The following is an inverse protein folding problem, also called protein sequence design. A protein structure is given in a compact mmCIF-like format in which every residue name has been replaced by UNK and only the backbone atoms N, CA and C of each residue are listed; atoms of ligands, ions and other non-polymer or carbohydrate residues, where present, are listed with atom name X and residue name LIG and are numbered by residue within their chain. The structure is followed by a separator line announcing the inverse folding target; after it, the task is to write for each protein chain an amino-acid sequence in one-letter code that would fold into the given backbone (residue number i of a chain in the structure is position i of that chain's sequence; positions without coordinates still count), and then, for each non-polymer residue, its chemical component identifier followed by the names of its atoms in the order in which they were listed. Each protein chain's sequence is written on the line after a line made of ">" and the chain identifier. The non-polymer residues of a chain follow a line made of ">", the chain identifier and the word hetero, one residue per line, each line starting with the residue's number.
data_IF_622161564597
#
_entry.id   IF_622161564597
#
_cell.length_a   1.000
_cell.length_b   1.000
_cell.length_c   1.000
_cell.angle_alpha   90.00
_cell.angle_beta   90.00
_cell.angle_gamma   90.00
#
_symmetry.space_group_name_H-M   'P 1'
#
loop_
_entity.id
_entity.type
_entity.pdbx_description
1 polymer ?
#
# COMPACT_ATOMS: atom_id res chain seq x y z
N UNK A 1 56.54 -2.00 5.48
CA UNK A 1 56.01 -2.98 5.23
C UNK A 1 54.88 -2.11 4.39
N UNK A 2 54.75 -0.93 4.40
CA UNK A 2 52.83 -0.23 4.13
C UNK A 2 53.08 0.31 2.52
N UNK A 3 54.58 0.01 2.00
CA UNK A 3 54.58 0.47 0.43
C UNK A 3 53.96 -0.68 -0.91
N UNK A 4 54.36 -1.79 -0.17
CA UNK A 4 53.65 -3.03 -0.77
C UNK A 4 51.98 -3.07 -1.18
N UNK A 5 51.72 -2.61 0.05
CA UNK A 5 50.20 -2.91 0.05
C UNK A 5 49.33 -1.43 -0.84
N UNK A 6 50.11 -0.29 -1.02
CA UNK A 6 49.07 0.55 -1.45
C UNK A 6 49.20 0.11 -2.79
N UNK A 7 50.67 -0.18 -3.42
CA UNK A 7 50.68 -0.67 -5.12
C UNK A 7 49.70 -1.45 -5.20
N UNK A 8 49.26 -2.82 -4.31
CA UNK A 8 48.84 -3.85 -4.70
C UNK A 8 47.39 -3.33 -4.73
N UNK A 9 46.99 -2.03 -4.10
CA UNK A 9 45.43 -1.52 -4.04
C UNK A 9 45.15 -1.25 -5.15
N UNK A 10 46.09 0.02 -5.73
CA UNK A 10 46.28 0.59 -7.04
C UNK A 10 46.40 -0.10 -8.27
N UNK A 11 46.72 -1.60 -8.23
CA UNK A 11 46.47 -2.38 -9.51
C UNK A 11 45.00 -3.33 -9.36
N UNK A 12 44.77 -3.50 -8.35
CA UNK A 12 43.18 -3.96 -8.17
C UNK A 12 42.46 -3.01 -8.78
N UNK A 13 42.48 -1.50 -8.55
CA UNK A 13 41.40 -0.35 -8.87
C UNK A 13 41.82 -0.44 -10.18
N UNK A 14 42.84 -0.38 -11.09
CA UNK A 14 43.06 -0.23 -12.39
C UNK A 14 42.96 -1.52 -13.33
N UNK A 15 42.70 -2.40 -12.94
CA UNK A 15 42.10 -4.01 -13.56
C UNK A 15 40.50 -3.97 -13.67
N UNK A 16 39.89 -3.28 -12.28
CA UNK A 16 38.17 -3.31 -12.44
C UNK A 16 37.61 -1.99 -13.46
N UNK A 17 38.37 -1.33 -14.03
CA UNK A 17 37.71 -0.53 -15.16
C UNK A 17 38.02 -0.89 -16.67
N UNK A 18 38.81 -1.86 -16.48
CA UNK A 18 39.08 -2.80 -18.65
C UNK A 18 37.66 -3.58 -18.73
N UNK A 19 36.90 -3.72 -17.82
CA UNK A 19 35.67 -5.41 -18.17
C UNK A 19 34.28 -4.84 -18.92
N UNK A 20 34.13 -3.00 -19.01
CA UNK A 20 33.19 -3.06 -20.04
C UNK A 20 33.67 -2.92 -20.95
N UNK A 21 33.02 -4.05 -22.64
CA UNK A 21 33.00 -3.94 -23.58
C UNK A 21 32.39 -2.15 -24.02
N UNK A 22 32.71 -1.66 -25.06
CA UNK A 22 32.22 0.04 -25.42
C UNK A 22 30.60 -0.11 -25.93
N UNK A 23 30.56 -1.74 -26.09
CA UNK A 23 29.10 -2.30 -26.72
C UNK A 23 27.83 -2.45 -25.82
N UNK A 24 28.51 -2.43 -24.23
CA UNK A 24 27.63 -3.11 -23.60
C UNK A 24 27.34 -1.64 -22.45
N UNK A 25 27.98 -0.86 -23.12
CA UNK A 25 27.49 1.19 -22.02
C UNK A 25 26.71 1.39 -22.75
N UNK A 26 26.39 1.38 -24.32
CA UNK A 26 25.81 1.96 -25.00
C UNK A 26 23.89 2.03 -24.09
N UNK A 27 23.57 1.33 -23.55
CA UNK A 27 22.40 1.12 -22.63
C UNK A 27 21.93 1.95 -21.60
N UNK A 28 23.43 2.22 -21.20
CA UNK A 28 23.51 3.20 -20.04
C UNK A 28 23.72 4.64 -20.21
N UNK A 29 22.22 5.11 -20.72
CA UNK A 29 21.87 6.28 -21.32
C UNK A 29 21.82 7.12 -19.57
N UNK A 30 23.06 7.75 -19.08
CA UNK A 30 23.15 8.01 -18.19
C UNK A 30 22.22 9.49 -18.08
N UNK A 31 22.72 10.04 -19.70
CA UNK A 31 21.74 11.48 -19.82
C UNK A 31 20.44 10.96 -19.50
N UNK A 32 19.29 9.92 -19.77
CA UNK A 32 18.04 9.70 -19.43
C UNK A 32 17.98 9.11 -17.75
N UNK A 33 18.63 9.35 -17.14
CA UNK A 33 18.44 9.15 -15.54
C UNK A 33 17.79 10.95 -15.21
N UNK A 34 19.34 11.96 -15.97
CA UNK A 34 18.47 13.40 -15.52
C UNK A 34 16.90 13.78 -15.71
N UNK A 35 16.27 13.01 -16.48
CA UNK A 35 15.28 12.85 -17.13
C UNK A 35 14.13 12.10 -16.44
N UNK A 36 14.55 11.24 -15.40
CA UNK A 36 13.29 10.33 -14.75
C UNK A 36 12.21 11.14 -13.50
N UNK A 37 11.48 10.38 -13.68
CA UNK A 37 10.35 10.76 -12.72
C UNK A 37 10.49 11.17 -11.54
N UNK A 38 11.66 11.50 -10.60
CA UNK A 38 12.22 11.39 -9.45
C UNK A 38 11.53 12.52 -8.10
N UNK A 39 11.17 11.63 -7.35
CA UNK A 39 9.92 12.10 -6.60
C UNK A 39 10.82 13.00 -5.69
N UNK A 40 10.58 13.97 -5.20
CA UNK A 40 10.90 15.15 -4.16
C UNK A 40 11.27 14.13 -2.91
N UNK A 41 11.93 14.63 -1.83
CA UNK A 41 12.13 13.64 -0.46
C UNK A 41 11.08 14.87 0.31
N UNK A 42 9.91 13.43 1.06
CA UNK A 42 9.23 14.19 1.58
C UNK A 42 7.99 14.38 1.20
N UNK A 43 7.44 14.37 0.16
CA UNK A 43 6.27 14.92 -0.46
C UNK A 43 5.69 13.36 -0.72
N UNK A 44 6.34 11.93 -0.67
CA UNK A 44 5.55 11.02 -0.20
C UNK A 44 5.95 10.21 0.65
N UNK A 45 4.78 9.89 1.92
CA UNK A 45 4.90 9.50 3.01
C UNK A 45 5.49 7.84 2.98
N UNK A 46 7.28 7.60 3.60
CA UNK A 46 7.69 6.40 4.15
C UNK A 46 7.05 5.39 4.93
N UNK A 47 6.28 6.06 5.90
CA UNK A 47 5.29 5.45 6.96
C UNK A 47 3.97 5.11 6.78
N UNK A 48 3.47 4.39 7.56
CA UNK A 48 2.08 4.02 7.60
C UNK A 48 1.39 4.91 8.03
N UNK A 49 0.23 5.85 7.24
CA UNK A 49 -0.92 6.60 7.72
C UNK A 49 -1.88 6.32 8.81
N UNK A 50 -2.11 6.77 9.66
CA UNK A 50 -3.51 6.64 10.57
C UNK A 50 -4.12 7.85 10.89
N UNK A 51 -5.63 8.10 10.33
CA UNK A 51 -6.77 9.04 9.77
C UNK A 51 -8.08 7.72 10.73
N UNK A 52 -8.26 9.64 11.17
CA UNK A 52 -9.69 9.46 12.13
C UNK A 52 -10.81 9.01 10.94
N UNK A 53 -11.54 8.28 11.44
CA UNK A 53 -12.53 8.08 10.57
C UNK A 53 -13.36 9.48 9.99
N UNK A 54 -13.97 9.58 9.28
CA UNK A 54 -14.58 10.76 8.10
C UNK A 54 -13.26 11.82 7.69
N UNK A 55 -12.01 11.54 8.07
CA UNK A 55 -10.98 12.47 7.30
C UNK A 55 -10.23 11.72 6.19
N UNK A 56 -9.80 12.79 4.91
CA UNK A 56 -9.20 12.63 3.54
C UNK A 56 -7.89 12.05 3.75
N UNK A 57 -7.50 11.17 2.73
CA UNK A 57 -5.58 11.11 3.12
C UNK A 57 -5.62 11.81 1.41
N UNK A 58 -4.88 12.82 1.72
CA UNK A 58 -4.14 13.38 0.22
C UNK A 58 -2.66 13.18 0.39
N UNK A 59 -2.04 12.96 -0.75
CA UNK A 59 -1.02 12.82 -0.90
C UNK A 59 -0.70 13.36 -2.52
N UNK A 60 0.41 14.41 -3.24
CA UNK A 60 0.56 14.83 -4.02
C UNK A 60 2.16 14.71 -3.96
N UNK A 61 2.71 14.00 -4.49
CA UNK A 61 4.34 13.55 -4.87
C UNK A 61 4.94 14.36 -5.83
N UNK A 62 5.85 15.48 -5.13
CA UNK A 62 6.81 16.62 -6.27
C UNK A 62 7.86 15.85 -7.36
N UNK A 63 7.74 16.33 -8.22
CA UNK A 63 8.71 15.88 -8.94
C UNK A 63 9.72 16.70 -9.66
N UNK A 64 11.32 16.21 -9.55
CA UNK A 64 12.10 17.17 -9.98
C UNK A 64 11.63 17.35 -11.74
N UNK A 65 11.60 16.44 -12.25
CA UNK A 65 11.27 16.09 -13.75
C UNK A 65 9.63 16.04 -14.21
N UNK A 66 8.25 16.69 -14.04
CA UNK A 66 7.51 16.52 -14.32
C UNK A 66 6.70 16.05 -15.54
N UNK A 67 7.51 16.49 -16.60
CA UNK A 67 6.99 16.95 -18.16
C UNK A 67 6.67 15.20 -18.79
N UNK A 68 5.86 15.42 -19.11
CA UNK A 68 5.05 13.93 -19.53
C UNK A 68 4.83 12.80 -18.35
N UNK A 69 4.63 13.17 -16.98
CA UNK A 69 4.50 12.24 -15.80
C UNK A 69 2.93 12.02 -16.39
N UNK A 70 2.98 10.80 -15.97
CA UNK A 70 1.37 10.14 -15.45
C UNK A 70 0.98 9.18 -14.49
N UNK A 71 0.33 9.30 -13.59
CA UNK A 71 0.14 8.62 -12.41
C UNK A 71 -0.44 7.07 -12.29
N UNK A 72 -0.56 6.48 -11.69
CA UNK A 72 -1.40 5.51 -11.09
C UNK A 72 -1.38 4.69 -10.03
N UNK A 73 -2.27 5.24 -9.39
CA UNK A 73 -2.41 4.73 -7.80
C UNK A 73 -3.28 3.34 -7.38
N UNK A 74 -2.74 2.26 -6.82
CA UNK A 74 -3.28 1.34 -6.51
C UNK A 74 -3.70 1.17 -5.15
N UNK A 75 -4.99 0.41 -4.51
CA UNK A 75 -5.19 0.34 -3.27
C UNK A 75 -5.48 -0.82 -3.25
N UNK A 76 -4.56 -1.75 -2.08
CA UNK A 76 -4.68 -3.32 -2.10
C UNK A 76 -4.39 -3.63 -3.50
N UNK A 77 -3.53 -3.09 -4.35
CA UNK A 77 -3.02 -3.86 -5.96
C UNK A 77 -4.09 -3.69 -7.01
N UNK A 78 -5.06 -3.13 -6.81
CA UNK A 78 -6.69 -2.40 -7.63
C UNK A 78 -6.33 -0.84 -8.17
N UNK A 79 -6.42 -0.90 -9.15
CA UNK A 79 -6.51 0.08 -9.93
C UNK A 79 -7.29 0.68 -9.26
N UNK A 80 -7.60 2.32 -9.03
CA UNK A 80 -7.95 3.33 -8.22
C UNK A 80 -7.59 4.58 -8.74
N UNK A 81 -6.81 5.55 -9.00
CA UNK A 81 -6.91 6.90 -9.52
C UNK A 81 -5.68 6.74 -10.84
N UNK A 82 -5.82 7.96 -11.25
CA UNK A 82 -4.78 8.38 -12.56
C UNK A 82 -4.20 10.11 -12.31
N UNK A 83 -4.91 10.23 -11.11
CA UNK A 83 -4.78 11.47 -10.83
C UNK A 83 -3.47 12.06 -10.39
N UNK A 84 -2.99 13.44 -10.63
CA UNK A 84 -1.32 13.46 -9.95
C UNK A 84 -1.60 13.55 -8.28
N UNK A 85 -2.71 13.90 -7.65
CA UNK A 85 -3.13 13.54 -6.36
C UNK A 85 -4.15 12.46 -5.92
N UNK A 86 -3.43 11.78 -5.10
CA UNK A 86 -4.20 10.78 -4.62
C UNK A 86 -5.00 11.16 -3.35
N UNK A 87 -6.67 11.18 -3.27
CA UNK A 87 -7.25 11.32 -2.31
C UNK A 87 -8.10 10.33 -1.87
N UNK A 88 -8.10 9.76 -0.76
CA UNK A 88 -8.95 8.69 -0.43
C UNK A 88 -9.85 9.47 0.72
N UNK A 89 -11.01 9.15 1.21
CA UNK A 89 -11.76 9.49 2.56
C UNK A 89 -11.82 8.34 3.54
N UNK A 90 -11.71 8.33 4.54
CA UNK A 90 -11.85 7.35 5.58
C UNK A 90 -13.11 7.03 5.46
N UNK A 91 -14.03 6.58 5.18
CA UNK A 91 -15.54 6.31 5.62
C UNK A 91 -16.18 5.19 6.27
N UNK A 92 -14.99 3.88 6.20
CA UNK A 92 -14.90 3.06 6.97
C UNK A 92 -13.98 2.69 8.01
N UNK A 93 -14.00 2.04 8.85
CA UNK A 93 -13.04 1.14 9.26
C UNK A 93 -12.47 0.04 8.23
N UNK A 94 -10.97 0.42 8.17
CA UNK A 94 -9.98 0.32 6.81
C UNK A 94 -8.39 -0.15 7.06
N UNK A 95 -8.06 -1.34 6.91
CA UNK A 95 -6.77 -1.11 6.20
C UNK A 95 -6.17 -1.19 4.90
N UNK A 96 -5.06 -0.54 4.32
CA UNK A 96 -5.23 -0.45 2.81
C UNK A 96 -3.77 -0.35 2.34
N UNK A 97 -3.10 -0.83 1.47
CA UNK A 97 -1.35 -1.09 1.11
C UNK A 97 -1.65 0.08 0.00
N UNK A 98 -1.46 1.23 -0.14
CA UNK A 98 -1.29 2.03 -1.35
C UNK A 98 0.13 2.29 -2.41
N UNK A 99 0.06 1.73 -3.24
CA UNK A 99 1.11 2.06 -4.49
C UNK A 99 0.74 3.14 -5.59
N UNK A 100 1.72 3.81 -5.73
CA UNK A 100 1.70 5.13 -6.57
C UNK A 100 3.05 4.20 -7.85
N UNK A 101 3.04 4.73 -8.90
CA UNK A 101 3.48 4.33 -10.05
C UNK A 101 3.36 5.72 -10.36
N UNK A 102 5.17 6.12 -11.18
CA UNK A 102 4.58 7.25 -11.57
C UNK A 102 5.49 6.94 -12.85
N UNK A 103 5.22 7.48 -14.15
CA UNK A 103 5.80 7.04 -15.49
C UNK A 103 6.02 8.02 -16.13
N UNK A 104 6.87 8.79 -16.97
CA UNK A 104 7.59 9.32 -18.39
C UNK A 104 8.03 8.17 -19.21
N UNK A 105 8.19 9.42 -20.56
CA UNK A 105 9.03 8.27 -21.58
C UNK A 105 10.33 7.84 -21.21
N UNK A 106 11.23 8.25 -20.20
CA UNK A 106 12.24 7.88 -19.71
C UNK A 106 12.65 6.93 -18.64
N UNK A 107 11.10 6.17 -17.99
CA UNK A 107 11.56 5.76 -17.18
C UNK A 107 9.97 5.48 -16.11
N UNK A 108 9.56 4.64 -15.42
CA UNK A 108 8.92 4.98 -14.17
C UNK A 108 9.87 5.04 -12.93
N UNK A 109 8.76 5.44 -11.69
CA UNK A 109 9.11 5.19 -9.81
C UNK A 109 7.57 4.28 -9.68
N UNK A 110 8.25 3.77 -8.64
CA UNK A 110 7.13 3.08 -8.04
C UNK A 110 7.53 3.32 -6.50
N UNK A 111 6.58 3.64 -5.98
CA UNK A 111 6.24 3.74 -4.22
C UNK A 111 5.27 3.62 -3.17
N UNK A 112 5.76 3.07 -2.65
CA UNK A 112 4.38 2.15 -1.35
C UNK A 112 4.40 2.57 0.26
N UNK A 113 3.26 2.81 0.13
CA UNK A 113 3.32 3.17 1.66
C UNK A 113 1.85 2.38 2.53
N UNK A 114 0.97 2.45 3.32
CA UNK A 114 0.14 1.74 4.08
C UNK A 114 -0.89 2.70 4.48
N UNK A 115 -1.96 2.83 4.62
CA UNK A 115 -2.65 3.60 5.47
C UNK A 115 -4.00 2.99 6.79
N UNK A 116 -4.41 3.36 7.63
CA UNK A 116 -5.81 2.91 8.16
C UNK A 116 -6.31 3.58 9.12
N UNK A 117 -7.84 3.44 9.51
CA UNK A 117 -7.59 4.55 10.21
C UNK A 117 -7.79 4.14 11.65
N UNK A 118 -7.82 5.29 12.40
CA UNK A 118 -7.82 5.41 13.91
C UNK A 118 -9.86 4.63 14.33
N UNK A 119 -10.14 3.62 14.70
CA UNK A 119 -11.32 2.78 14.59
C UNK A 119 -11.17 2.35 16.35
N UNK A 120 -12.26 2.50 16.72
CA UNK A 120 -12.17 2.18 18.48
C UNK A 120 -13.92 1.34 18.30
N UNK A 121 -13.71 -0.62 18.45
CA UNK A 121 -14.61 -1.42 18.41
C UNK A 121 -15.22 -1.84 19.57
N UNK A 122 -14.45 -1.13 20.79
CA UNK A 122 -14.83 -1.19 22.46
C UNK A 122 -16.35 -0.43 22.55
N UNK A 123 -16.62 0.42 21.64
CA UNK A 123 -18.35 0.98 21.91
C UNK A 123 -19.45 1.02 20.51
N UNK A 124 -19.42 -0.30 20.29
CA UNK A 124 -20.33 -0.90 19.85
C UNK A 124 -20.85 -2.50 19.64
N UNK A 125 -21.41 -2.78 18.85
CA UNK A 125 -21.17 -4.42 18.53
C UNK A 125 -20.87 -4.25 16.68
N UNK A 126 -20.68 -5.63 16.86
CA UNK A 126 -20.40 -6.45 15.47
C UNK A 126 -21.90 -7.56 15.09
N UNK A 127 -22.68 -6.98 13.92
CA UNK A 127 -23.65 -8.18 13.12
C UNK A 127 -23.27 -8.43 11.79
N UNK A 128 -23.67 -9.42 11.23
CA UNK A 128 -24.08 -9.99 9.71
C UNK A 128 -25.18 -9.75 9.66
N UNK A 129 -25.18 -8.69 8.55
CA UNK A 129 -26.41 -8.85 7.69
C UNK A 129 -26.12 -8.77 6.20
N UNK A 130 -26.43 -9.51 5.19
CA UNK A 130 -26.65 -9.18 3.77
C UNK A 130 -25.40 -10.04 3.47
N UNK A 131 -24.90 -10.95 4.33
CA UNK A 131 -23.87 -11.85 3.62
C UNK A 131 -22.59 -10.72 3.94
N UNK A 132 -22.03 -9.68 4.54
CA UNK A 132 -21.31 -8.79 5.21
C UNK A 132 -21.14 -8.98 6.80
N UNK A 133 -19.94 -8.69 7.25
CA UNK A 133 -19.35 -8.27 8.59
C UNK A 133 -19.75 -7.05 9.04
N UNK A 134 -20.63 -6.57 10.01
CA UNK A 134 -20.72 -4.99 10.09
C UNK A 134 -20.20 -4.87 11.39
N UNK A 135 -20.07 -3.24 11.52
CA UNK A 135 -20.26 -2.67 13.27
C UNK A 135 -20.89 -1.52 13.33
N UNK A 136 -22.06 -1.66 14.20
CA UNK A 136 -22.52 -0.52 14.40
C UNK A 136 -21.26 0.40 15.42
N UNK A 137 -21.60 1.30 15.68
CA UNK A 137 -20.97 1.84 16.94
C UNK A 137 -22.13 3.09 17.33
N UNK A 138 -22.08 2.49 18.76
CA UNK A 138 -23.35 3.23 19.78
C UNK A 138 -23.12 4.78 20.06
N UNK A 139 -21.96 5.15 20.02
CA UNK A 139 -21.35 6.60 20.26
C UNK A 139 -21.96 7.35 19.42
N UNK A 140 -21.15 7.18 18.16
CA UNK A 140 -22.08 7.60 16.94
C UNK A 140 -22.96 7.28 16.39
N UNK A 141 -23.59 6.40 16.98
CA UNK A 141 -24.80 6.04 15.89
C UNK A 141 -24.79 5.71 14.46
N UNK A 142 -23.97 4.89 13.93
CA UNK A 142 -23.25 4.84 12.55
C UNK A 142 -23.13 3.58 12.41
N UNK A 143 -23.35 2.72 11.13
CA UNK A 143 -23.36 1.65 11.17
C UNK A 143 -22.37 1.88 9.67
N UNK A 144 -20.95 0.84 9.92
CA UNK A 144 -20.23 0.72 9.13
C UNK A 144 -19.99 -0.99 8.67
N UNK A 145 -20.08 -0.91 7.41
CA UNK A 145 -20.96 -1.93 6.63
C UNK A 145 -19.28 -2.64 6.09
N UNK A 146 -19.25 -4.09 5.94
CA UNK A 146 -18.06 -4.65 5.30
C UNK A 146 -17.04 -4.50 6.12
N UNK A 147 -16.56 -4.26 7.20
CA UNK A 147 -15.64 -3.94 7.99
C UNK A 147 -14.54 -5.20 7.88
N UNK A 148 -14.59 -6.37 7.90
CA UNK A 148 -13.85 -7.17 7.12
C UNK A 148 -13.27 -7.44 6.15
N UNK A 149 -14.03 -6.97 4.76
CA UNK A 149 -13.24 -6.69 3.81
C UNK A 149 -12.25 -5.73 4.11
N UNK A 150 -12.78 -4.25 4.18
CA UNK A 150 -12.40 -2.90 4.67
C UNK A 150 -11.13 -2.91 5.22
N UNK A 151 -10.98 -4.28 6.69
CA UNK A 151 -9.58 -4.40 7.16
C UNK A 151 -9.06 -5.40 6.93
N UNK A 152 -8.91 -6.16 5.85
CA UNK A 152 -8.41 -7.34 5.34
C UNK A 152 -7.87 -7.09 4.23
N UNK A 153 -7.69 -6.32 3.39
CA UNK A 153 -6.85 -6.18 1.93
C UNK A 153 -8.70 -6.26 0.76
N UNK A 154 -9.84 -6.20 1.24
CA UNK A 154 -10.55 -6.79 0.23
C UNK A 154 -10.94 -7.94 0.36
N UNK A 155 -10.55 -8.73 1.15
CA UNK A 155 -11.00 -10.27 1.25
C UNK A 155 -12.19 -10.21 2.22
N UNK A 156 -13.61 -11.04 1.28
CA UNK A 156 -14.71 -11.86 1.52
C UNK A 156 -14.88 -12.95 2.58
N UNK A 157 -15.47 -12.67 3.53
CA UNK A 157 -15.81 -14.02 4.36
C UNK A 157 -16.57 -15.11 3.69
N UNK A 158 -17.54 -14.59 2.93
CA UNK A 158 -18.37 -15.71 1.86
C UNK A 158 -19.13 -16.24 2.84
N UNK A 159 -20.11 -15.37 3.87
CA UNK A 159 -20.95 -15.58 4.77
C UNK A 159 -22.40 -15.59 3.82
N UNK A 160 -23.44 -16.47 3.68
CA UNK A 160 -24.39 -17.14 3.36
C UNK A 160 -25.59 -15.86 3.70
N UNK A 161 -26.87 -15.86 3.70
CA UNK A 161 -27.66 -15.13 4.75
C UNK A 161 -28.11 -16.21 5.47
N UNK A 162 -28.11 -17.36 5.55
CA UNK A 162 -28.19 -18.58 6.61
C UNK A 162 -27.08 -19.13 6.95
N UNK A 163 -25.66 -18.56 7.24
CA UNK A 163 -24.88 -19.33 8.06
C UNK A 163 -24.89 -17.94 8.88
N UNK A 164 -24.61 -18.95 10.70
CA UNK A 164 -24.16 -18.63 11.50
C UNK A 164 -23.14 -18.02 11.60
N UNK A 165 -22.87 -16.38 12.25
CA UNK A 165 -21.32 -15.86 12.94
C UNK A 165 -21.34 -15.75 14.29
N UNK A 166 -20.31 -16.46 15.39
CA UNK A 166 -19.94 -16.14 16.28
C UNK A 166 -18.59 -15.20 16.55
N UNK A 167 -18.58 -14.27 17.27
CA UNK A 167 -17.61 -13.51 17.75
C UNK A 167 -17.44 -13.75 19.23
N UNK A 168 -15.53 -13.94 19.31
CA UNK A 168 -15.11 -13.91 20.81
C UNK A 168 -14.31 -13.08 20.74
N UNK A 169 -14.24 -12.50 22.12
CA UNK A 169 -12.94 -11.96 22.76
C UNK A 169 -12.47 -12.36 23.13
N UNK A 170 -10.44 -12.69 23.17
CA UNK A 170 -9.90 -13.19 23.72
C UNK A 170 -8.55 -12.72 23.85
N UNK A 171 -7.70 -11.87 24.66
CA UNK A 171 -6.36 -11.54 24.71
C UNK A 171 -6.29 -10.49 24.07
N UNK A 172 -7.17 -9.67 23.89
CA UNK A 172 -7.58 -8.42 23.09
C UNK A 172 -7.45 -8.39 21.21
N UNK A 173 -8.08 -9.50 20.56
CA UNK A 173 -8.27 -9.88 19.78
C UNK A 173 -9.36 -10.30 19.36
N UNK A 174 -10.29 -10.01 18.72
CA UNK A 174 -11.25 -10.91 18.02
C UNK A 174 -11.71 -11.78 17.09
N UNK A 175 -11.54 -12.49 17.28
CA UNK A 175 -12.53 -13.64 16.13
C UNK A 175 -13.77 -13.84 16.11
N UNK A 176 -13.81 -14.53 14.79
CA UNK A 176 -15.14 -14.42 14.04
C UNK A 176 -14.81 -15.83 13.59
N UNK A 177 -16.04 -16.86 14.15
CA UNK A 177 -16.06 -18.16 13.63
C UNK A 177 -17.15 -17.92 13.28
N UNK A 178 -17.26 -18.50 11.73
CA UNK A 178 -18.24 -18.55 10.48
C UNK A 178 -18.71 -19.51 9.94
N UNK A 179 -19.88 -20.27 10.45
CA UNK A 179 -20.60 -21.47 10.09
C UNK A 179 -21.11 -21.42 8.29
N UNK A 180 -20.35 -22.17 7.31
CA UNK A 180 -20.67 -22.41 6.57
C UNK A 180 -22.02 -23.66 6.25
N UNK A 181 -22.83 -23.32 5.84
CA UNK A 181 -23.80 -24.38 5.67
C UNK A 181 -23.74 -24.88 4.29
N UNK A 182 -22.48 -25.98 4.08
CA UNK A 182 -22.73 -26.55 3.19
C UNK A 182 -23.66 -27.85 3.31
N UNK A 183 -24.60 -27.82 1.73
CA UNK A 183 -25.76 -28.09 1.64
C UNK A 183 -25.97 -29.55 1.56
N UNK A 184 -24.97 -30.65 2.44
CA UNK A 184 -24.48 -31.92 2.64
C UNK A 184 -24.45 -32.16 4.60
N UNK A 185 -25.58 -32.55 4.94
CA UNK A 185 -26.11 -33.20 6.18
C UNK A 185 -26.22 -34.13 5.87
N UNK A 186 -25.21 -35.09 5.61
CA UNK A 186 -25.77 -36.39 5.68
C UNK A 186 -24.88 -37.35 7.22
#
# INVERSE_FOLDING_TARGET
>A
MNKLYTTLLIACLAAGFTACNDDDCEDLHLGNLAHYPNVLKGTFPTESQVLELGETLEITPELLNPEGATYSWLVNGKDYSTEPTFSYKIDNPCRADLTCIIKNKYGKVEMSTSFSSNHNFSKGFFYVADGTFNFYDTEKKTAYQDCYASLNAGKTLGIGNYDSANIIHSNGKFYLLVGTSTSNRD
#
